data_IF_612833304350
#
_entry.id   IF_612833304350
#
_cell.length_a   1.000
_cell.length_b   1.000
_cell.length_c   1.000
_cell.angle_alpha   90.00
_cell.angle_beta   90.00
_cell.angle_gamma   90.00
#
_symmetry.space_group_name_H-M   'P 1'
#
loop_
_entity.id
_entity.type
_entity.pdbx_description
1 polymer ?
#
# COMPACT_ATOMS: atom_id res chain seq x y z
N UNK A 1 10.90 -14.92 -12.42
CA UNK A 1 10.59 -13.78 -12.60
C UNK A 1 9.20 -13.51 -12.76
N UNK A 2 8.10 -14.31 -13.36
CA UNK A 2 6.88 -14.14 -13.42
C UNK A 2 6.47 -14.10 -11.76
N UNK A 3 7.13 -15.61 -11.43
CA UNK A 3 6.29 -15.71 -10.04
C UNK A 3 6.97 -14.83 -8.91
N UNK A 4 7.94 -13.66 -9.05
CA UNK A 4 8.50 -12.99 -8.51
C UNK A 4 7.68 -11.92 -8.43
N UNK A 5 7.13 -11.56 -9.24
CA UNK A 5 6.34 -10.53 -8.87
C UNK A 5 5.16 -10.34 -8.18
N UNK A 6 4.41 -11.79 -8.65
CA UNK A 6 3.01 -12.05 -7.72
C UNK A 6 3.36 -12.31 -6.14
N UNK A 7 4.62 -12.62 -6.02
CA UNK A 7 5.18 -12.93 -4.58
C UNK A 7 5.54 -11.93 -4.07
N UNK A 8 6.17 -10.58 -4.73
CA UNK A 8 6.48 -9.28 -4.21
C UNK A 8 5.58 -8.54 -3.62
N UNK A 9 4.11 -8.52 -4.81
CA UNK A 9 2.58 -7.85 -4.81
C UNK A 9 2.12 -8.85 -3.50
N UNK A 10 1.92 -10.24 -3.33
CA UNK A 10 1.73 -10.97 -2.22
C UNK A 10 2.51 -9.90 -0.96
N UNK A 11 3.59 -10.40 -0.41
CA UNK A 11 4.70 -9.96 0.56
C UNK A 11 3.92 -8.51 0.93
N UNK A 12 3.78 -7.60 -0.29
CA UNK A 12 3.74 -6.32 -0.31
C UNK A 12 1.91 -6.07 0.81
N UNK A 13 1.02 -7.04 0.35
CA UNK A 13 -0.24 -7.53 0.90
C UNK A 13 -0.11 -7.81 2.52
N UNK A 14 0.48 -8.75 2.37
CA UNK A 14 0.84 -9.43 3.58
C UNK A 14 1.17 -8.57 5.01
N UNK A 15 2.74 -7.75 4.29
CA UNK A 15 3.59 -6.47 5.08
C UNK A 15 1.77 -5.39 5.02
N UNK A 16 0.79 -4.96 4.56
CA UNK A 16 0.19 -4.48 5.13
C UNK A 16 -0.94 -4.76 5.94
N UNK A 17 -1.15 -6.10 5.56
CA UNK A 17 -2.59 -6.87 6.73
C UNK A 17 -1.66 -6.68 8.21
N UNK A 18 -0.53 -7.04 7.95
CA UNK A 18 0.77 -6.83 9.23
C UNK A 18 0.22 -6.04 10.15
N UNK A 19 0.37 -4.75 9.49
CA UNK A 19 0.35 -3.44 9.50
C UNK A 19 -1.49 -2.59 10.40
N UNK A 20 -2.26 -3.41 9.09
CA UNK A 20 -3.35 -3.32 9.84
C UNK A 20 -3.70 -4.02 11.24
N UNK A 21 -3.44 -5.26 11.33
CA UNK A 21 -3.70 -6.19 12.67
C UNK A 21 -2.60 -5.28 13.96
N UNK A 22 -1.41 -4.52 13.49
CA UNK A 22 -0.79 -3.41 14.64
C UNK A 22 -1.99 -2.42 15.23
N UNK A 23 -2.60 -1.59 14.28
CA UNK A 23 -3.16 -1.07 14.24
C UNK A 23 -5.03 -1.41 15.30
N UNK A 24 -4.92 -2.40 14.93
CA UNK A 24 -6.09 -3.04 15.59
C UNK A 24 -5.69 -3.27 17.02
N UNK A 25 -4.34 -3.80 17.51
CA UNK A 25 -3.86 -3.77 18.75
C UNK A 25 -3.78 -2.66 19.47
N UNK A 26 -3.49 -1.63 19.26
CA UNK A 26 -3.39 -0.46 19.44
C UNK A 26 -4.64 0.62 19.79
N UNK A 27 -5.20 -0.09 19.12
CA UNK A 27 -7.18 0.58 19.73
C UNK A 27 -7.57 0.20 20.90
N UNK A 28 -6.95 -1.09 21.29
CA UNK A 28 -7.27 -2.15 22.54
C UNK A 28 -6.41 -1.78 23.02
N UNK A 29 -5.19 -1.54 23.10
CA UNK A 29 -4.35 -0.90 24.53
C UNK A 29 -5.16 -0.23 25.66
N UNK A 30 -4.57 -0.42 26.68
CA UNK A 30 -5.51 0.52 27.84
C UNK A 30 -5.07 2.06 28.15
N UNK A 31 -6.43 2.28 28.26
CA UNK A 31 -6.20 3.90 27.82
C UNK A 31 -5.95 4.66 29.11
N UNK A 32 -5.74 4.21 30.75
CA UNK A 32 -5.29 4.62 31.57
C UNK A 32 -4.48 5.48 31.60
N UNK A 33 -4.63 6.70 32.02
CA UNK A 33 -3.32 7.84 32.55
C UNK A 33 -3.15 9.21 31.41
N UNK A 34 -4.50 8.82 30.61
CA UNK A 34 -4.52 9.59 29.22
C UNK A 34 -5.42 10.84 29.43
N UNK A 35 -5.41 11.98 29.22
CA UNK A 35 -6.80 13.29 29.31
C UNK A 35 -7.79 12.46 28.64
N UNK A 36 -8.84 12.60 28.82
CA UNK A 36 -10.10 12.70 27.50
C UNK A 36 -9.91 13.94 26.18
N UNK A 37 -8.60 15.11 25.78
CA UNK A 37 -8.05 15.61 24.83
C UNK A 37 -7.36 13.96 24.27
N UNK A 38 -6.04 13.98 24.90
CA UNK A 38 -5.29 13.44 24.73
C UNK A 38 -6.24 11.85 23.87
N UNK A 39 -7.11 11.14 24.54
CA UNK A 39 -7.49 10.48 24.37
C UNK A 39 -8.09 10.41 22.74
N UNK A 40 -8.99 11.72 22.63
CA UNK A 40 -9.57 12.34 21.43
C UNK A 40 -8.48 12.44 20.02
N UNK A 41 -7.19 12.81 20.50
CA UNK A 41 -6.23 12.96 19.67
C UNK A 41 -5.83 11.66 19.01
N UNK A 42 -5.94 10.54 19.66
CA UNK A 42 -4.84 9.05 19.33
C UNK A 42 -6.41 8.72 18.63
N UNK A 43 -7.73 8.31 19.20
CA UNK A 43 -8.61 8.05 18.46
C UNK A 43 -8.62 8.56 16.79
N UNK A 44 -8.59 9.90 16.93
CA UNK A 44 -8.28 10.44 15.58
C UNK A 44 -7.25 10.26 14.58
N UNK A 45 -5.78 10.00 15.40
CA UNK A 45 -4.70 9.59 14.68
C UNK A 45 -5.16 7.64 14.39
N UNK A 46 -5.58 7.02 15.21
CA UNK A 46 -5.54 5.52 14.54
C UNK A 46 -7.22 5.40 13.37
N UNK A 47 -7.67 5.83 13.82
CA UNK A 47 -9.35 5.96 12.57
C UNK A 47 -8.39 6.35 11.20
N UNK A 48 -7.59 7.37 11.49
CA UNK A 48 -6.48 8.02 10.34
C UNK A 48 -6.19 6.79 8.92
N UNK A 49 -4.73 6.16 10.16
CA UNK A 49 -4.69 5.41 9.83
C UNK A 49 -4.68 4.20 9.47
N UNK A 50 -6.23 3.85 10.19
CA UNK A 50 -6.76 2.61 9.66
C UNK A 50 -7.30 2.62 8.40
N UNK A 51 -7.94 4.05 7.75
CA UNK A 51 -8.54 4.56 7.01
C UNK A 51 -7.43 4.39 5.37
N UNK A 52 -6.37 5.03 5.67
CA UNK A 52 -5.51 4.91 4.85
C UNK A 52 -4.81 3.36 4.64
N UNK A 53 -4.62 2.50 5.55
CA UNK A 53 -4.16 1.43 5.57
C UNK A 53 -5.40 0.52 4.51
N UNK A 54 -6.35 0.47 4.64
CA UNK A 54 -8.10 0.04 4.06
C UNK A 54 -7.75 0.60 2.70
N UNK A 55 -7.15 1.58 2.13
CA UNK A 55 -7.32 2.42 0.92
C UNK A 55 -5.70 1.42 0.14
N UNK A 56 -4.76 1.62 0.90
CA UNK A 56 -3.49 0.72 0.23
C UNK A 56 -4.29 -0.41 0.02
N UNK A 57 -4.41 -1.46 0.98
CA UNK A 57 -5.10 -2.86 0.88
C UNK A 57 -5.81 -2.86 -0.45
N UNK A 58 -6.42 -2.03 -1.08
CA UNK A 58 -7.42 -2.02 -2.07
C UNK A 58 -6.91 -1.61 -3.43
N UNK A 59 -6.01 -0.53 -2.86
CA UNK A 59 -5.05 -0.22 -4.17
C UNK A 59 -4.03 -1.47 -4.17
N UNK A 60 -3.44 -2.09 -3.31
CA UNK A 60 -2.73 -3.00 -3.93
C UNK A 60 -3.32 -4.35 -4.41
N UNK A 61 -4.42 -4.64 -4.27
CA UNK A 61 -5.26 -5.95 -4.73
C UNK A 61 -5.93 -5.27 -6.12
N UNK A 62 -6.61 -3.57 -6.15
CA UNK A 62 -6.29 -3.27 -7.87
C UNK A 62 -5.29 -3.34 -8.68
N UNK A 63 -3.71 -3.45 -8.43
CA UNK A 63 -2.26 -3.03 -8.88
C UNK A 63 -1.87 -4.73 -9.37
N UNK A 64 -2.43 -5.48 -8.44
CA UNK A 64 -2.55 -6.92 -9.13
C UNK A 64 -3.50 -7.50 -9.76
N UNK A 65 -4.32 -7.12 -9.36
CA UNK A 65 -5.33 -7.70 -10.85
C UNK A 65 -5.01 -6.96 -11.88
N UNK A 66 -5.08 -5.46 -11.92
CA UNK A 66 -4.54 -4.56 -13.27
C UNK A 66 -3.21 -5.48 -13.44
N UNK A 67 -2.08 -5.97 -13.13
CA UNK A 67 -0.63 -6.29 -13.70
C UNK A 67 -1.45 -8.21 -14.52
N UNK A 68 -1.95 -8.63 -13.86
CA UNK A 68 -2.74 -10.11 -14.22
C UNK A 68 -3.55 -9.59 -15.45
N UNK A 69 -4.46 -9.04 -15.67
CA UNK A 69 -5.02 -8.46 -16.65
C UNK A 69 -4.25 -8.09 -18.05
N UNK A 70 -2.66 -7.18 -17.48
CA UNK A 70 -1.87 -7.02 -18.44
C UNK A 70 -1.39 -8.17 -19.30
N UNK A 71 -0.84 -8.83 -18.44
CA UNK A 71 0.00 -10.07 -18.84
C UNK A 71 -0.64 -10.84 -19.51
N UNK A 72 -2.01 -11.23 -18.69
CA UNK A 72 -2.83 -12.18 -19.85
C UNK A 72 -3.58 -11.72 -21.46
N UNK A 73 -3.44 -10.13 -21.91
CA UNK A 73 -3.87 -9.67 -22.23
C UNK A 73 -2.81 -10.01 -23.54
N UNK A 74 -1.65 -9.56 -22.69
CA UNK A 74 -0.26 -9.06 -23.70
C UNK A 74 0.66 -10.26 -23.98
N UNK A 75 0.10 -11.05 -23.43
CA UNK A 75 1.48 -12.65 -23.49
C UNK A 75 1.07 -13.71 -24.81
N UNK A 76 -0.08 -13.37 -25.58
CA UNK A 76 -0.55 -14.32 -26.21
C UNK A 76 0.11 -15.63 -25.83
N UNK A 77 0.46 -16.33 -27.24
CA UNK A 77 1.57 -17.79 -26.59
C UNK A 77 2.29 -18.07 -26.03
N UNK A 78 3.14 -16.92 -25.43
CA UNK A 78 4.33 -16.82 -24.45
C UNK A 78 3.73 -17.27 -23.20
N UNK A 79 4.49 -17.60 -22.61
CA UNK A 79 4.18 -17.77 -20.94
C UNK A 79 4.26 -16.79 -19.76
N UNK A 80 3.85 -15.99 -18.39
CA UNK A 80 3.99 -15.37 -17.80
C UNK A 80 5.58 -14.72 -17.36
N UNK A 81 6.04 -15.93 -17.42
CA UNK A 81 7.50 -15.48 -16.96
C UNK A 81 8.33 -14.70 -18.19
N UNK A 82 8.02 -15.14 -19.32
CA UNK A 82 9.20 -14.99 -20.59
C UNK A 82 8.13 -13.57 -20.94
N UNK A 83 6.89 -12.96 -20.62
CA UNK A 83 6.51 -11.93 -20.87
C UNK A 83 6.83 -11.17 -20.04
N UNK A 84 6.90 -11.09 -18.41
CA UNK A 84 7.75 -10.09 -17.53
C UNK A 84 9.05 -9.79 -17.81
N UNK A 85 9.96 -11.18 -18.33
CA UNK A 85 11.24 -11.19 -18.77
C UNK A 85 11.38 -10.07 -19.69
N UNK A 86 10.38 -10.10 -20.61
CA UNK A 86 10.45 -9.19 -22.07
C UNK A 86 10.20 -7.68 -21.76
N UNK A 87 9.28 -7.57 -20.54
CA UNK A 87 9.39 -6.32 -19.89
C UNK A 87 9.67 -6.17 -18.65
N UNK A 88 11.17 -6.08 -18.47
CA UNK A 88 11.67 -6.50 -17.44
C UNK A 88 11.74 -4.75 -16.85
N UNK A 89 12.05 -3.39 -17.46
CA UNK A 89 11.45 -2.55 -16.91
C UNK A 89 10.24 -2.33 -15.83
N UNK A 90 9.22 -2.67 -16.74
CA UNK A 90 8.08 -2.46 -16.30
C UNK A 90 7.59 -3.36 -14.80
N UNK A 91 8.40 -4.73 -14.65
CA UNK A 91 8.15 -5.59 -14.41
C UNK A 91 9.06 -4.92 -12.64
N UNK A 92 10.30 -4.62 -13.16
CA UNK A 92 11.02 -4.30 -11.77
C UNK A 92 10.34 -2.32 -11.71
N UNK A 93 9.59 -1.94 -12.30
CA UNK A 93 8.92 -1.05 -11.52
C UNK A 93 7.58 -1.12 -11.00
N UNK A 94 6.99 -2.19 -11.14
CA UNK A 94 6.29 -2.79 -10.07
C UNK A 94 6.82 -3.19 -9.09
N UNK A 95 7.53 -4.03 -9.35
CA UNK A 95 7.90 -4.84 -7.90
C UNK A 95 8.48 -3.21 -6.67
N UNK A 96 9.39 -2.47 -7.18
CA UNK A 96 10.23 -1.37 -6.64
C UNK A 96 8.38 -0.44 -6.15
N UNK A 97 7.70 -0.57 -6.67
CA UNK A 97 6.54 0.36 -6.21
C UNK A 97 5.82 -0.27 -5.00
N UNK A 98 5.43 -1.54 -5.15
CA UNK A 98 4.78 -2.39 -4.48
C UNK A 98 5.79 -2.56 -2.87
N UNK A 99 7.36 -2.36 -2.97
CA UNK A 99 8.04 -2.29 -1.88
C UNK A 99 7.84 -1.16 -1.22
N UNK A 100 7.61 -0.05 -1.86
CA UNK A 100 7.75 1.11 -1.04
C UNK A 100 6.45 1.26 -0.65
N UNK A 101 5.06 1.20 -0.98
CA UNK A 101 4.62 1.27 -0.80
C UNK A 101 4.15 0.47 0.70
N UNK A 102 4.85 -1.18 0.77
CA UNK A 102 4.70 -1.99 1.71
C UNK A 102 5.48 -1.25 2.65
N UNK A 103 6.82 -0.42 2.77
CA UNK A 103 7.91 0.45 3.87
C UNK A 103 6.92 1.31 4.42
N UNK A 104 6.57 2.46 3.62
CA UNK A 104 6.12 3.26 3.73
C UNK A 104 4.95 3.39 4.71
N UNK A 105 3.77 2.50 4.69
CA UNK A 105 2.86 2.18 5.15
C UNK A 105 3.21 1.21 6.61
N UNK A 106 4.31 0.56 6.43
CA UNK A 106 4.85 0.15 7.96
C UNK A 106 5.08 1.23 8.96
N UNK A 107 6.11 1.90 8.26
CA UNK A 107 6.61 3.67 8.86
C UNK A 107 5.44 4.45 9.29
N UNK A 108 4.58 4.48 8.19
CA UNK A 108 3.21 5.32 9.22
C UNK A 108 2.55 4.62 10.02
N UNK A 109 2.76 3.06 10.37
CA UNK A 109 2.14 2.19 11.57
C UNK A 109 2.80 2.86 12.76
N UNK A 110 4.20 2.63 12.83
CA UNK A 110 4.96 2.68 13.70
C UNK A 110 5.39 4.49 14.60
N UNK A 111 4.93 5.04 12.82
CA UNK A 111 5.11 6.18 13.53
C UNK A 111 3.71 6.93 14.41
N UNK A 112 2.78 6.42 13.76
CA UNK A 112 1.47 6.61 15.11
C UNK A 112 1.64 6.21 15.92
N UNK A 113 1.50 4.98 16.13
CA UNK A 113 2.04 4.01 17.53
C UNK A 113 3.28 5.36 18.55
N UNK A 114 4.00 5.24 17.50
CA UNK A 114 5.27 6.75 18.45
C UNK A 114 4.84 8.17 18.26
N UNK A 115 3.60 8.67 17.70
CA UNK A 115 3.05 9.44 18.67
C UNK A 115 1.70 9.54 19.86
N UNK A 116 1.37 8.34 19.83
CA UNK A 116 0.30 8.11 21.00
C UNK A 116 1.09 7.43 22.22
N UNK A 117 2.34 6.62 21.84
CA UNK A 117 3.11 6.85 22.96
C UNK A 117 4.54 8.11 23.46
N UNK A 118 3.67 8.75 22.96
CA UNK A 118 4.56 10.22 22.75
C UNK A 118 6.31 9.91 22.93
N UNK A 119 6.39 9.14 21.83
CA UNK A 119 7.66 8.76 21.01
C UNK A 119 8.44 9.63 19.98
N UNK A 120 7.30 9.93 19.41
CA UNK A 120 7.39 10.39 17.90
C UNK A 120 6.21 11.99 18.19
N UNK A 121 6.52 13.50 17.25
CA UNK A 121 5.86 13.93 17.11
C UNK A 121 4.87 14.17 15.96
N UNK A 122 3.72 15.10 15.88
CA UNK A 122 2.91 14.69 14.98
C UNK A 122 3.24 15.43 13.21
N UNK A 123 4.47 16.35 13.45
CA UNK A 123 5.19 16.39 12.21
C UNK A 123 5.70 15.26 11.46
N UNK A 124 6.35 14.05 12.40
CA UNK A 124 6.75 12.92 11.98
C UNK A 124 5.88 12.08 11.10
N UNK A 125 4.50 11.87 11.93
CA UNK A 125 3.19 11.67 11.15
C UNK A 125 2.47 12.16 9.95
N UNK A 126 2.51 13.38 9.93
CA UNK A 126 2.35 14.18 8.33
C UNK A 126 3.30 13.83 7.54
N UNK A 127 4.80 13.62 7.81
CA UNK A 127 6.08 13.15 6.71
C UNK A 127 5.56 11.56 6.48
N UNK A 128 5.06 11.13 7.56
CA UNK A 128 5.33 9.44 7.03
C UNK A 128 3.79 9.52 6.14
N UNK A 129 3.10 9.82 6.59
CA UNK A 129 1.51 10.27 5.78
C UNK A 129 1.85 10.27 3.89
N UNK A 130 2.97 11.81 3.66
CA UNK A 130 3.09 11.79 2.63
C UNK A 130 3.99 10.81 1.95
N UNK A 131 4.79 10.74 1.99
CA UNK A 131 5.46 8.98 1.99
C UNK A 131 4.52 8.11 1.52
N UNK A 132 4.00 7.39 2.30
CA UNK A 132 2.30 7.04 1.78
C UNK A 132 1.95 7.33 0.82
N UNK A 133 1.07 8.37 0.59
CA UNK A 133 0.70 9.07 -0.48
C UNK A 133 1.97 9.21 -2.28
N UNK A 134 2.92 9.14 -1.91
CA UNK A 134 3.78 9.42 -2.99
C UNK A 134 4.17 7.45 -3.39
N UNK A 135 3.99 6.79 -2.33
CA UNK A 135 4.57 5.68 -2.93
C UNK A 135 3.46 4.87 -3.68
N UNK A 136 2.04 5.40 -3.32
CA UNK A 136 0.96 4.74 -3.77
C UNK A 136 0.43 5.84 -4.94
N UNK A 137 0.91 6.49 -5.12
CA UNK A 137 0.67 7.40 -6.47
C UNK A 137 2.04 6.86 -7.70
N UNK A 138 3.14 6.47 -6.77
CA UNK A 138 4.00 5.25 -7.98
C UNK A 138 3.54 4.07 -8.12
N UNK A 139 3.18 3.29 -7.64
CA UNK A 139 2.35 2.25 -7.65
C UNK A 139 1.08 2.37 -8.68
N UNK A 140 0.19 3.25 -8.58
CA UNK A 140 -0.57 3.71 -9.93
C UNK A 140 0.14 3.40 -11.01
N UNK A 141 1.14 4.90 -11.29
CA UNK A 141 1.80 5.26 -12.33
C UNK A 141 2.39 3.92 -12.68
N UNK A 142 3.07 3.31 -11.92
CA UNK A 142 3.95 2.19 -12.56
C UNK A 142 2.64 0.81 -13.13
N UNK A 143 1.43 0.86 -12.57
CA UNK A 143 -0.03 -0.60 -13.03
C UNK A 143 -0.72 0.24 -14.09
N UNK A 144 -0.06 1.70 -14.58
CA UNK A 144 -0.74 1.92 -16.38
C UNK A 144 -0.17 1.57 -17.15
N UNK A 145 1.56 1.57 -16.94
CA UNK A 145 2.17 1.52 -18.07
C UNK A 145 1.90 0.91 -19.06
N UNK A 146 1.44 -0.04 -19.15
CA UNK A 146 1.00 -1.22 -19.64
C UNK A 146 -0.61 -1.57 -20.07
N UNK A 147 -1.34 -1.11 -19.20
CA UNK A 147 -2.68 -1.41 -19.15
C UNK A 147 -3.24 -0.28 -20.26
N UNK A 148 -4.42 -1.57 -20.74
CA UNK A 148 -5.09 -0.75 -22.50
C UNK A 148 -6.30 -0.18 -21.70
N UNK A 149 -6.12 0.90 -22.66
CA UNK A 149 -7.27 1.73 -22.38
C UNK A 149 -8.74 1.61 -22.30
N UNK A 150 -9.39 2.13 -21.50
CA UNK A 150 -10.70 1.55 -20.62
C UNK A 150 -10.64 0.25 -20.13
N UNK A 151 -9.87 -0.38 -19.24
CA UNK A 151 -9.57 -1.61 -18.66
C UNK A 151 -10.40 -1.41 -16.94
N UNK A 152 -11.27 -1.88 -16.57
CA UNK A 152 -11.97 -1.65 -16.03
C UNK A 152 -11.58 -2.05 -14.20
N UNK A 153 -9.99 -2.69 -14.39
CA UNK A 153 -9.23 -2.98 -13.38
C UNK A 153 -8.53 -1.39 -13.17
N UNK A 154 -8.18 -0.46 -13.74
CA UNK A 154 -7.60 0.60 -14.26
C UNK A 154 -8.63 1.55 -13.51
N UNK A 155 -9.92 1.39 -14.13
CA UNK A 155 -10.58 2.44 -13.26
C UNK A 155 -10.69 2.32 -11.45
N UNK A 156 -10.96 0.86 -10.85
CA UNK A 156 -10.84 0.33 -9.69
C UNK A 156 -9.43 0.95 -9.29
N UNK A 157 -7.89 0.98 -9.99
CA UNK A 157 -7.06 1.30 -8.98
C UNK A 157 -6.77 3.30 -9.06
N UNK A 158 -8.00 3.61 -10.00
CA UNK A 158 -7.87 5.38 -9.64
C UNK A 158 -8.66 5.80 -8.53
N UNK A 159 -10.04 4.89 -8.72
CA UNK A 159 -10.78 5.25 -7.19
C UNK A 159 -9.72 4.76 -6.26
N UNK A 160 -9.39 3.43 -6.04
CA UNK A 160 -8.46 3.42 -4.67
C UNK A 160 -7.66 4.28 -4.18
N UNK A 161 -6.99 4.95 -5.41
CA UNK A 161 -5.66 6.06 -4.99
C UNK A 161 -6.14 7.42 -5.26
N UNK A 162 -7.72 7.76 -4.84
CA UNK A 162 -8.09 9.14 -4.43
C UNK A 162 -8.73 8.78 -3.08
#
# INVERSE_FOLDING_TARGET
MGDLVDQELSKAADAIAAAAARLAKLKNKPRDGYSTYELKVNDSILDAATAITNAITQLIQAATVTQQEIVQAGRGSTSRTAFYKKNNRWTEGLISAAKAVASSTNTLIETADGVISGRNSPEQLIVASNDVAASTAQLVAASRVKAGFMSKSQEKLEQASK
#
